data_IF_527086666154
#
_entry.id   IF_527086666154
#
_cell.length_a   1.000
_cell.length_b   1.000
_cell.length_c   1.000
_cell.angle_alpha   90.00
_cell.angle_beta   90.00
_cell.angle_gamma   90.00
#
_symmetry.space_group_name_H-M   'P 1'
#
loop_
_entity.id
_entity.type
_entity.pdbx_description
1 polymer ?
#
# COMPACT_ATOMS: atom_id res chain seq x y z
N UNK A 1 3.73 43.92 -15.46
CA UNK A 1 2.28 42.94 -15.65
C UNK A 1 2.69 41.50 -15.19
N UNK A 2 2.59 40.95 -14.16
CA UNK A 2 2.96 39.54 -14.32
C UNK A 2 1.81 39.00 -15.57
N UNK A 3 2.35 37.38 -15.84
CA UNK A 3 1.13 37.03 -16.74
C UNK A 3 0.56 36.00 -15.67
N UNK A 4 -0.96 36.09 -16.10
CA UNK A 4 -1.90 35.63 -15.40
C UNK A 4 -2.03 33.55 -16.11
N UNK A 5 -2.36 33.48 -15.11
CA UNK A 5 -2.57 31.85 -15.03
C UNK A 5 -2.87 31.23 -15.91
N UNK A 6 -3.57 32.05 -16.78
CA UNK A 6 -5.20 31.56 -17.94
C UNK A 6 -3.52 32.04 -19.27
N UNK A 7 -2.56 32.98 -19.14
CA UNK A 7 -1.40 33.52 -20.46
C UNK A 7 -0.27 32.11 -19.93
N UNK A 8 0.00 31.51 -18.56
CA UNK A 8 0.98 30.77 -18.75
C UNK A 8 0.72 29.39 -19.11
N UNK A 9 -0.58 29.66 -18.65
CA UNK A 9 -1.74 27.97 -19.54
C UNK A 9 -1.73 27.88 -21.10
N UNK A 10 -1.51 29.09 -21.69
CA UNK A 10 -1.67 29.12 -23.25
C UNK A 10 -0.55 29.22 -23.34
N UNK A 11 0.50 29.60 -22.63
CA UNK A 11 2.59 29.29 -23.06
C UNK A 11 2.52 28.22 -23.14
N UNK A 12 1.84 27.10 -22.10
CA UNK A 12 2.20 26.20 -22.35
C UNK A 12 2.00 24.70 -22.98
N UNK A 13 0.51 25.37 -23.53
CA UNK A 13 -0.06 24.53 -24.71
C UNK A 13 0.62 25.01 -25.74
N UNK A 14 1.04 25.85 -26.50
CA UNK A 14 1.68 26.60 -27.11
C UNK A 14 3.34 26.02 -27.63
N UNK A 15 3.72 25.05 -26.29
CA UNK A 15 5.18 24.70 -26.73
C UNK A 15 4.41 23.05 -27.35
N UNK A 16 5.15 23.45 -28.62
CA UNK A 16 4.91 21.90 -29.19
C UNK A 16 5.59 20.90 -28.25
N UNK A 17 5.47 20.40 -27.36
CA UNK A 17 5.87 18.82 -26.87
C UNK A 17 6.12 17.84 -27.67
N UNK A 18 6.89 18.02 -28.65
CA UNK A 18 7.46 17.23 -29.33
C UNK A 18 7.89 15.67 -29.27
N UNK A 19 7.88 14.97 -27.69
CA UNK A 19 7.76 13.18 -27.88
C UNK A 19 7.19 13.37 -26.72
N UNK A 20 6.11 11.71 -26.91
CA UNK A 20 4.72 11.08 -26.01
C UNK A 20 5.47 11.01 -25.04
N UNK A 21 6.91 10.89 -24.98
CA UNK A 21 7.60 10.43 -24.06
C UNK A 21 8.21 11.41 -22.91
N UNK A 22 7.88 12.44 -22.90
CA UNK A 22 8.05 13.69 -21.76
C UNK A 22 6.38 13.76 -21.46
N UNK A 23 5.74 13.76 -22.39
CA UNK A 23 4.47 13.33 -21.90
C UNK A 23 3.74 12.86 -20.77
N UNK A 24 4.03 11.77 -21.10
CA UNK A 24 3.97 10.71 -20.08
C UNK A 24 4.69 10.75 -18.64
N UNK A 25 5.80 11.19 -19.14
CA UNK A 25 6.65 11.60 -17.57
C UNK A 25 6.44 13.03 -17.07
N UNK A 26 5.59 13.91 -17.19
CA UNK A 26 4.90 15.06 -16.93
C UNK A 26 3.60 14.52 -16.56
N UNK A 27 3.01 13.52 -17.00
CA UNK A 27 1.42 13.12 -16.46
C UNK A 27 1.77 12.19 -15.18
N UNK A 28 2.94 11.36 -15.10
CA UNK A 28 3.24 10.70 -14.01
C UNK A 28 3.44 11.34 -12.38
N UNK A 29 4.24 12.58 -12.84
CA UNK A 29 4.79 13.28 -12.16
C UNK A 29 3.99 14.25 -11.45
N UNK A 30 2.40 14.38 -12.34
CA UNK A 30 1.52 15.45 -11.71
C UNK A 30 0.88 14.02 -11.26
N UNK A 31 0.53 12.96 -11.45
CA UNK A 31 -0.33 11.71 -10.42
C UNK A 31 0.11 11.71 -9.05
N UNK A 32 1.83 11.59 -8.84
CA UNK A 32 2.57 11.41 -7.81
C UNK A 32 2.13 12.54 -7.27
N UNK A 33 2.27 13.80 -7.59
CA UNK A 33 2.25 14.98 -6.44
C UNK A 33 0.46 15.14 -6.26
N UNK A 34 -0.16 14.60 -6.68
CA UNK A 34 -1.56 14.20 -6.55
C UNK A 34 -1.91 13.12 -5.21
N UNK A 35 -1.00 12.17 -5.78
CA UNK A 35 -0.89 11.04 -4.73
C UNK A 35 -0.63 11.41 -3.19
N UNK A 36 0.99 12.27 -3.25
CA UNK A 36 1.21 12.26 -2.39
C UNK A 36 0.11 13.83 -1.29
N UNK A 37 -0.17 15.03 -2.26
CA UNK A 37 -1.24 15.71 -1.29
C UNK A 37 -2.37 14.52 -1.07
N UNK A 38 -3.28 13.74 -1.30
CA UNK A 38 -3.60 12.84 -0.83
C UNK A 38 -3.57 12.20 0.51
N UNK A 39 -2.55 11.84 0.80
CA UNK A 39 -2.13 10.94 1.72
C UNK A 39 -1.58 12.06 2.87
N UNK A 40 -0.57 13.07 2.49
CA UNK A 40 -0.77 14.02 3.66
C UNK A 40 -2.12 14.59 4.12
N UNK A 41 -3.24 14.39 2.91
CA UNK A 41 -4.43 15.06 3.55
C UNK A 41 -4.97 14.13 4.83
N UNK A 42 -4.98 12.70 4.26
CA UNK A 42 -5.52 11.25 4.99
C UNK A 42 -4.57 11.24 5.96
N UNK A 43 -2.99 11.49 6.51
CA UNK A 43 -2.37 10.98 7.63
C UNK A 43 -2.82 12.23 8.45
N UNK A 44 -3.07 13.61 8.24
CA UNK A 44 -3.48 14.70 8.86
C UNK A 44 -4.94 14.39 9.45
N UNK A 45 -6.18 13.79 8.89
CA UNK A 45 -7.29 13.40 9.57
C UNK A 45 -6.83 11.92 10.37
N UNK A 46 -6.24 10.83 9.72
CA UNK A 46 -6.07 9.66 10.89
C UNK A 46 -5.77 9.90 11.84
N UNK A 47 -4.34 11.02 11.92
CA UNK A 47 -4.06 11.40 13.24
C UNK A 47 -4.78 12.34 14.13
N UNK A 48 -5.81 13.21 13.52
CA UNK A 48 -6.81 14.29 14.39
C UNK A 48 -7.75 13.71 14.74
N UNK A 49 -8.49 12.22 13.74
CA UNK A 49 -9.00 11.96 14.72
C UNK A 49 -9.43 10.50 15.43
N UNK A 50 -9.47 11.12 16.72
CA UNK A 50 -9.12 10.32 17.92
C UNK A 50 -10.26 9.41 18.24
N UNK A 51 -11.27 9.77 17.20
CA UNK A 51 -12.88 8.81 17.68
C UNK A 51 -13.62 8.12 16.60
N UNK A 52 -12.89 8.22 15.15
CA UNK A 52 -13.39 7.24 14.38
C UNK A 52 -13.61 6.01 15.05
N UNK A 53 -14.04 5.13 15.37
CA UNK A 53 -14.44 3.97 15.67
C UNK A 53 -15.25 3.71 14.06
N UNK A 54 -13.69 2.62 13.37
CA UNK A 54 -14.48 1.99 12.35
C UNK A 54 -15.71 0.73 12.42
N UNK A 55 -16.58 1.07 12.09
CA UNK A 55 -18.11 -0.13 11.93
C UNK A 55 -16.85 -1.45 11.66
N UNK A 56 -17.07 -2.43 12.14
CA UNK A 56 -17.05 -3.88 12.12
C UNK A 56 -18.14 -4.72 11.16
N UNK A 57 -17.87 -5.22 10.54
CA UNK A 57 -18.93 -6.17 9.36
C UNK A 57 -18.47 -7.65 9.22
N UNK A 58 -18.96 -8.58 9.74
CA UNK A 58 -18.86 -10.21 9.19
C UNK A 58 -18.49 -10.23 7.82
N UNK A 59 -17.69 -11.09 7.48
CA UNK A 59 -17.34 -11.29 6.00
C UNK A 59 -16.40 -12.90 6.25
N UNK A 60 -16.82 -13.59 4.99
CA UNK A 60 -15.82 -14.52 4.80
C UNK A 60 -14.20 -14.49 4.08
N UNK A 61 -13.24 -14.57 5.02
CA UNK A 61 -11.88 -14.32 4.49
C UNK A 61 -11.57 -14.75 3.07
N UNK A 62 -11.86 -15.86 3.22
CA UNK A 62 -11.19 -16.44 1.70
C UNK A 62 -11.92 -15.80 0.26
N UNK A 63 -13.55 -15.62 0.66
CA UNK A 63 -13.96 -14.39 -0.61
C UNK A 63 -13.80 -13.18 -0.82
N UNK A 64 -12.93 -12.63 0.57
CA UNK A 64 -12.40 -10.95 0.82
C UNK A 64 -11.41 -11.16 0.20
N UNK A 65 -10.47 -12.11 0.31
CA UNK A 65 -9.02 -12.08 -0.11
C UNK A 65 -8.88 -12.21 -1.63
N UNK A 66 -9.63 -12.93 -2.20
CA UNK A 66 -9.97 -12.99 -3.36
C UNK A 66 -10.38 -11.79 -4.39
N UNK A 67 -11.44 -11.47 -3.64
CA UNK A 67 -11.74 -10.03 -4.43
C UNK A 67 -10.53 -8.70 -4.16
N UNK A 68 -9.57 -9.00 -3.28
CA UNK A 68 -8.12 -8.28 -2.92
C UNK A 68 -7.59 -8.37 -4.41
N UNK A 69 -7.06 -10.05 -4.76
CA UNK A 69 -5.95 -10.40 -5.14
C UNK A 69 -6.52 -10.20 -6.27
N UNK A 70 -7.71 -10.24 -6.76
CA UNK A 70 -8.28 -9.95 -8.48
C UNK A 70 -7.50 -8.22 -8.44
N UNK A 71 -7.71 -7.53 -7.68
CA UNK A 71 -7.82 -6.17 -8.02
C UNK A 71 -5.89 -5.74 -8.31
N UNK A 72 -5.07 -6.88 -7.88
CA UNK A 72 -3.87 -6.49 -7.97
C UNK A 72 -2.99 -7.29 -9.27
N UNK A 73 -3.85 -8.24 -9.46
CA UNK A 73 -3.42 -9.37 -10.57
C UNK A 73 -2.75 -8.32 -11.60
N UNK A 74 -3.28 -7.43 -12.47
CA UNK A 74 -2.84 -6.69 -13.71
C UNK A 74 -1.27 -5.61 -13.56
N UNK A 75 -0.94 -5.89 -11.81
CA UNK A 75 -0.08 -5.05 -11.16
C UNK A 75 1.22 -6.06 -10.93
N UNK A 76 1.15 -7.48 -11.13
CA UNK A 76 1.75 -8.47 -11.01
C UNK A 76 2.59 -8.95 -12.20
N UNK A 77 3.82 -9.17 -12.16
CA UNK A 77 4.85 -9.28 -13.23
C UNK A 77 4.51 -10.96 -13.57
N UNK A 78 4.23 -11.41 -14.97
CA UNK A 78 4.04 -12.45 -15.26
C UNK A 78 4.94 -13.72 -15.00
N UNK A 79 5.90 -13.61 -14.85
CA UNK A 79 6.90 -14.40 -14.40
C UNK A 79 7.07 -14.23 -12.48
N UNK A 80 5.84 -14.08 -11.67
CA UNK A 80 5.49 -14.25 -10.34
C UNK A 80 4.17 -14.85 -10.22
N UNK A 81 4.93 -16.01 -9.16
CA UNK A 81 3.91 -16.92 -8.85
C UNK A 81 3.12 -16.63 -7.71
N UNK A 82 2.17 -16.84 -7.51
CA UNK A 82 1.26 -16.18 -7.05
C UNK A 82 0.00 -16.94 -6.02
N UNK A 83 0.40 -17.21 -4.70
CA UNK A 83 -0.31 -18.24 -4.27
C UNK A 83 -0.70 -17.69 -2.68
N UNK A 84 -1.56 -18.41 -2.60
CA UNK A 84 -2.91 -18.07 -1.05
C UNK A 84 -3.13 -19.31 -0.27
N UNK A 85 -3.08 -18.82 1.33
CA UNK A 85 -3.34 -20.20 2.08
C UNK A 85 -4.02 -19.50 3.21
N UNK A 86 -5.50 -19.38 2.99
CA UNK A 86 -6.80 -18.66 3.42
C UNK A 86 -7.86 -19.45 3.33
N UNK A 87 -8.26 -20.16 5.08
CA UNK A 87 -9.51 -20.50 5.11
C UNK A 87 -10.47 -20.51 5.18
N UNK A 88 -11.82 -20.48 4.55
CA UNK A 88 -12.99 -20.47 4.51
C UNK A 88 -13.65 -20.47 6.03
N UNK A 89 -12.95 -19.48 6.31
CA UNK A 89 -13.79 -18.70 8.15
C UNK A 89 -14.27 -17.36 7.77
N UNK A 90 -15.08 -16.83 9.17
CA UNK A 90 -15.85 -16.01 9.06
C UNK A 90 -14.98 -15.62 10.64
N UNK A 91 -14.71 -13.69 9.93
CA UNK A 91 -14.25 -12.98 11.00
C UNK A 91 -15.31 -11.23 10.88
N UNK A 92 -14.81 -10.63 12.01
CA UNK A 92 -15.91 -9.07 12.39
C UNK A 92 -14.72 -8.67 12.43
N UNK A 93 -14.56 -7.58 11.58
CA UNK A 93 -13.49 -6.27 11.57
C UNK A 93 -14.09 -5.43 10.56
N UNK A 94 -13.57 -4.46 10.24
CA UNK A 94 -13.63 -3.15 8.87
C UNK A 94 -13.33 -3.84 7.59
N UNK A 95 -13.97 -4.55 6.57
CA UNK A 95 -13.69 -4.68 5.52
C UNK A 95 -13.06 -3.35 4.62
N UNK A 96 -13.41 -2.23 4.47
CA UNK A 96 -12.83 -1.17 3.81
C UNK A 96 -11.45 -0.69 4.25
N UNK A 97 -11.00 -0.95 5.70
CA UNK A 97 -9.95 -0.43 5.75
C UNK A 97 -8.87 -1.62 5.78
N UNK A 98 -8.96 -2.94 6.17
CA UNK A 98 -8.51 -4.01 6.01
C UNK A 98 -8.18 -4.38 4.57
N UNK A 99 -9.05 -4.11 3.84
CA UNK A 99 -8.61 -4.24 2.00
C UNK A 99 -7.57 -2.78 1.71
N UNK A 100 -7.61 -1.80 2.16
CA UNK A 100 -6.67 -0.51 2.14
C UNK A 100 -5.20 -1.28 2.05
N UNK A 101 -4.54 -1.73 3.58
CA UNK A 101 -3.94 -2.39 4.03
C UNK A 101 -3.17 -3.36 2.76
N UNK A 102 -4.23 -4.27 2.93
CA UNK A 102 -3.86 -6.00 2.25
C UNK A 102 -3.39 -5.02 0.77
N UNK A 103 -4.08 -4.01 0.04
CA UNK A 103 -4.02 -3.66 -1.26
C UNK A 103 -2.75 -2.77 -1.63
N UNK A 104 -2.11 -2.23 -0.51
CA UNK A 104 -0.88 -1.43 -0.73
C UNK A 104 0.29 -2.70 -0.68
N UNK A 105 0.05 -3.81 0.94
CA UNK A 105 0.76 -4.88 0.69
C UNK A 105 1.15 -5.13 -0.19
N UNK A 106 0.12 -5.67 -1.50
CA UNK A 106 0.10 -6.61 -2.16
C UNK A 106 0.69 -6.04 -3.66
N UNK A 107 0.60 -4.77 -3.46
CA UNK A 107 1.00 -3.46 -4.86
C UNK A 107 2.51 -3.49 -4.34
N UNK A 108 3.01 -3.19 -3.42
CA UNK A 108 4.40 -3.29 -2.72
C UNK A 108 5.07 -4.58 -3.46
N UNK A 109 4.48 -5.52 -2.90
CA UNK A 109 4.72 -7.24 -2.99
C UNK A 109 5.03 -6.73 -4.82
N UNK A 110 4.28 -6.56 -5.56
CA UNK A 110 4.00 -6.36 -6.99
C UNK A 110 5.26 -5.72 -7.58
N UNK A 111 5.36 -4.50 -6.96
CA UNK A 111 6.38 -3.57 -7.74
C UNK A 111 7.60 -4.06 -7.49
N UNK A 112 8.14 -4.60 -6.47
CA UNK A 112 9.74 -5.08 -5.76
C UNK A 112 10.08 -6.73 -6.22
N UNK A 113 8.81 -7.09 -6.83
CA UNK A 113 8.95 -8.58 -7.31
C UNK A 113 9.09 -8.79 -8.74
N UNK A 114 9.64 -9.23 -9.35
CA UNK A 114 9.90 -8.99 -11.28
C UNK A 114 10.02 -10.97 -11.44
N UNK A 115 10.39 -11.43 -10.51
CA UNK A 115 10.67 -12.74 -10.87
C UNK A 115 10.42 -13.60 -9.36
N UNK A 116 9.78 -14.96 -9.14
CA UNK A 116 9.67 -15.43 -8.04
C UNK A 116 8.17 -15.45 -7.78
N UNK A 117 7.62 -15.26 -6.36
CA UNK A 117 6.41 -15.31 -5.81
C UNK A 117 6.32 -14.43 -4.88
N UNK A 118 4.86 -14.52 -5.09
CA UNK A 118 4.58 -13.00 -3.87
C UNK A 118 3.15 -14.25 -3.12
N UNK A 119 3.00 -14.32 -1.67
CA UNK A 119 2.50 -15.26 -1.02
C UNK A 119 1.34 -14.47 -0.06
N UNK A 120 0.15 -14.59 -0.25
CA UNK A 120 -1.02 -14.32 0.96
C UNK A 120 -1.40 -15.18 2.24
N UNK A 121 -1.24 -14.76 3.19
CA UNK A 121 -1.47 -16.27 4.11
C UNK A 121 -2.61 -15.45 5.46
N UNK A 122 -3.49 -16.44 6.03
CA UNK A 122 -4.06 -15.77 6.59
C UNK A 122 -4.11 -17.13 7.88
N UNK A 123 -3.87 -16.66 9.32
CA UNK A 123 -3.86 -17.46 10.07
C UNK A 123 -5.03 -16.95 11.49
N UNK A 124 -5.01 -18.08 12.24
CA UNK A 124 -6.32 -17.75 12.99
C UNK A 124 -4.84 -18.33 14.14
N UNK A 125 -4.59 -16.90 15.30
CA UNK A 125 -4.14 -17.38 16.26
C UNK A 125 -5.16 -16.92 17.57
N UNK A 126 -6.09 -18.12 18.36
CA UNK A 126 -6.73 -17.92 19.22
C UNK A 126 -8.17 -17.57 18.97
N UNK A 127 -8.69 -16.78 19.89
CA UNK A 127 -10.32 -16.82 19.70
C UNK A 127 -10.45 -15.65 19.10
N UNK A 128 -9.72 -14.64 19.72
CA UNK A 128 -10.06 -12.84 18.98
C UNK A 128 -8.56 -11.99 18.39
N UNK A 129 -8.06 -13.16 17.74
CA UNK A 129 -6.37 -12.49 17.10
C UNK A 129 -6.32 -13.08 15.71
N UNK A 130 -6.34 -12.59 15.21
CA UNK A 130 -6.08 -13.21 13.42
C UNK A 130 -4.49 -12.21 12.18
N UNK A 131 -3.73 -12.97 11.40
CA UNK A 131 -2.68 -12.66 11.13
C UNK A 131 -3.24 -12.65 9.55
N UNK A 132 -2.90 -11.11 8.42
CA UNK A 132 -2.77 -11.45 7.28
C UNK A 132 -1.41 -11.20 7.20
N UNK A 133 -0.46 -11.93 6.05
CA UNK A 133 0.83 -12.14 5.94
C UNK A 133 0.80 -12.14 4.70
N UNK A 134 1.63 -11.03 4.07
CA UNK A 134 1.99 -11.17 2.64
C UNK A 134 3.86 -11.24 2.56
N UNK A 135 4.15 -12.21 1.84
CA UNK A 135 5.73 -12.53 1.33
C UNK A 135 5.45 -12.14 0.20
N UNK A 136 7.17 -11.53 -0.07
CA UNK A 136 7.40 -11.55 -1.91
C UNK A 136 9.07 -11.98 -1.47
N UNK A 137 9.32 -12.37 -2.47
CA UNK A 137 10.77 -12.79 -2.86
C UNK A 137 11.65 -11.87 -3.60
N UNK A 138 11.06 -10.63 -2.86
CA UNK A 138 12.07 -9.52 -4.18
C UNK A 138 13.22 -9.21 -3.70
N UNK A 139 14.18 -8.29 -3.37
CA UNK A 139 15.07 -7.45 -2.81
C UNK A 139 15.25 -7.97 -1.17
N UNK A 140 13.90 -7.87 -0.69
CA UNK A 140 13.82 -7.46 0.90
C UNK A 140 14.19 -6.30 1.08
N UNK A 141 13.97 -5.70 2.67
CA UNK A 141 14.43 -4.89 3.37
C UNK A 141 15.64 -4.89 4.14
N UNK A 142 16.49 -3.75 3.93
CA UNK A 142 17.46 -3.82 5.15
C UNK A 142 17.18 -3.44 6.32
N UNK A 143 17.65 -4.62 7.34
CA UNK A 143 17.41 -4.63 8.66
C UNK A 143 17.28 -3.13 9.72
N UNK A 144 18.39 -2.46 9.38
CA UNK A 144 18.69 -0.93 9.47
C UNK A 144 17.42 -0.09 9.21
N UNK A 145 16.93 -0.46 8.03
CA UNK A 145 15.38 0.19 7.27
C UNK A 145 14.13 0.00 8.14
N UNK A 146 14.24 -1.04 8.45
CA UNK A 146 12.81 -1.78 8.75
C UNK A 146 11.82 -0.98 9.71
N UNK A 147 12.54 -0.46 10.26
CA UNK A 147 11.66 0.37 11.68
C UNK A 147 11.90 1.46 10.90
N UNK A 148 12.54 2.16 9.90
CA UNK A 148 12.30 3.62 9.24
C UNK A 148 11.27 3.65 8.23
N UNK A 149 11.17 2.59 7.91
CA UNK A 149 9.57 2.10 6.46
C UNK A 149 8.08 2.72 7.00
N UNK A 150 8.15 2.68 8.46
CA UNK A 150 6.70 2.62 8.75
C UNK A 150 6.80 4.09 9.22
N UNK A 151 7.84 5.18 9.52
CA UNK A 151 7.34 6.94 9.90
C UNK A 151 7.62 7.28 8.48
N UNK A 152 6.87 8.14 8.18
CA UNK A 152 6.11 9.42 7.35
C UNK A 152 7.59 9.73 6.67
N UNK A 153 7.85 10.11 5.45
CA UNK A 153 9.02 10.57 4.67
C UNK A 153 10.34 9.81 4.60
N UNK A 154 10.28 8.31 5.22
CA UNK A 154 11.45 8.00 5.06
C UNK A 154 11.66 7.54 3.38
N UNK A 155 12.90 7.65 3.10
CA UNK A 155 13.69 7.12 1.66
C UNK A 155 12.47 7.54 0.68
N UNK A 156 11.89 9.06 0.94
CA UNK A 156 11.78 10.22 -0.60
C UNK A 156 13.07 9.74 -1.52
N UNK A 157 13.45 9.12 -2.52
CA UNK A 157 14.46 9.98 -3.30
C UNK A 157 13.72 10.51 -4.80
N UNK A 158 12.58 9.94 -5.06
CA UNK A 158 11.38 10.79 -6.55
C UNK A 158 10.21 10.72 -5.92
N UNK A 159 9.33 11.15 -5.72
CA UNK A 159 7.59 10.75 -5.74
C UNK A 159 7.50 9.71 -6.60
N UNK A 160 8.15 9.77 -7.85
CA UNK A 160 7.21 8.66 -9.09
C UNK A 160 7.76 7.38 -8.47
N UNK A 161 9.13 7.02 -7.86
CA UNK A 161 9.31 5.77 -7.25
C UNK A 161 8.35 5.56 -5.74
N UNK A 162 7.40 6.91 -5.38
CA UNK A 162 6.46 6.18 -3.89
C UNK A 162 7.20 7.43 -3.50
N UNK A 163 5.80 7.97 -2.37
CA UNK A 163 6.07 9.15 -1.58
C UNK A 163 6.18 8.65 0.07
N UNK A 164 6.69 7.85 0.41
CA UNK A 164 7.43 7.21 1.06
C UNK A 164 6.23 7.46 2.52
N UNK A 165 4.34 7.03 2.22
CA UNK A 165 3.58 7.59 3.02
C UNK A 165 2.76 6.19 3.11
N UNK A 166 2.90 5.36 2.55
CA UNK A 166 1.84 4.54 2.26
C UNK A 166 1.76 3.12 3.66
N UNK A 167 3.38 2.69 3.60
CA UNK A 167 3.43 2.08 5.03
C UNK A 167 2.96 2.98 6.10
N UNK A 168 3.47 4.22 6.25
CA UNK A 168 2.82 4.53 7.69
C UNK A 168 1.28 4.79 7.98
N UNK A 169 0.38 5.53 6.72
CA UNK A 169 -0.77 4.80 7.01
C UNK A 169 -1.34 3.51 6.94
N UNK A 170 -1.07 2.93 6.60
CA UNK A 170 -1.30 1.35 6.83
C UNK A 170 -1.16 1.15 8.66
N UNK A 171 -0.33 1.08 8.54
CA UNK A 171 0.37 1.19 10.43
C UNK A 171 -0.79 2.32 11.24
N UNK A 172 -1.19 3.10 10.75
CA UNK A 172 -2.09 4.16 11.52
C UNK A 172 -3.58 3.28 11.60
N UNK A 173 -3.44 3.30 10.31
CA UNK A 173 -4.93 2.60 10.02
C UNK A 173 -5.04 0.73 10.92
N UNK A 174 -4.13 0.11 10.38
CA UNK A 174 -3.90 -1.04 11.50
C UNK A 174 -3.87 -0.76 13.26
N UNK A 175 -3.20 0.25 13.52
CA UNK A 175 -3.06 0.25 15.01
C UNK A 175 -4.51 0.82 15.30
N UNK A 176 -5.80 1.86 14.67
CA UNK A 176 -7.35 2.22 15.03
C UNK A 176 -7.91 0.92 14.61
N UNK A 177 -7.58 0.16 14.09
CA UNK A 177 -8.71 -1.28 14.15
C UNK A 177 -7.95 -2.38 15.25
N UNK A 178 -7.34 -1.77 16.13
CA UNK A 178 -6.73 -2.26 17.53
C UNK A 178 -6.01 -3.84 17.26
N UNK A 179 -4.78 -2.90 15.69
CA UNK A 179 -3.96 -4.15 15.62
C UNK A 179 -2.52 -3.52 15.42
N UNK A 180 -1.77 -4.11 14.77
CA UNK A 180 -0.10 -4.01 14.41
C UNK A 180 -0.05 -4.42 13.17
N UNK A 181 0.72 -3.03 12.12
CA UNK A 181 1.53 -3.83 11.21
C UNK A 181 3.16 -3.59 11.23
N UNK A 182 3.94 -4.93 11.00
CA UNK A 182 5.20 -5.01 11.13
C UNK A 182 5.88 -5.89 9.96
N UNK A 183 7.02 -5.79 9.68
CA UNK A 183 7.84 -6.74 8.98
C UNK A 183 8.62 -7.61 9.74
N UNK A 184 8.79 -9.12 9.47
CA UNK A 184 9.91 -10.20 10.24
C UNK A 184 10.81 -9.94 9.75
N UNK A 185 11.77 -9.64 11.06
CA UNK A 185 13.63 -9.27 10.60
C UNK A 185 13.71 -10.75 10.30
N UNK A 186 13.26 -11.76 10.80
CA UNK A 186 13.87 -12.93 10.42
C UNK A 186 13.95 -13.63 8.85
N UNK A 187 12.93 -12.98 7.93
CA UNK A 187 12.61 -13.27 6.84
C UNK A 187 13.80 -13.15 5.87
N UNK A 188 14.43 -13.73 5.06
CA UNK A 188 15.76 -13.25 4.34
C UNK A 188 16.24 -13.10 2.71
N UNK A 189 14.76 -13.83 2.75
CA UNK A 189 14.44 -14.22 0.91
C UNK A 189 13.51 -13.11 0.45
N UNK A 190 13.26 -12.05 1.23
CA UNK A 190 12.47 -11.01 0.49
C UNK A 190 11.84 -9.93 1.56
N UNK A 191 10.76 -9.80 1.49
CA UNK A 191 10.13 -8.86 2.86
C UNK A 191 8.96 -10.02 3.08
N UNK A 192 8.88 -9.89 4.23
CA UNK A 192 7.31 -10.65 4.66
C UNK A 192 6.34 -9.58 5.64
N UNK A 193 5.44 -8.73 5.23
CA UNK A 193 4.70 -7.91 6.13
C UNK A 193 3.53 -8.77 7.10
N UNK A 194 3.32 -8.35 8.37
CA UNK A 194 2.62 -9.05 9.23
C UNK A 194 1.53 -8.24 10.00
N UNK A 195 0.40 -8.13 9.37
CA UNK A 195 -0.98 -7.51 10.01
C UNK A 195 -1.55 -8.17 11.34
N UNK A 196 -1.52 -7.65 12.24
CA UNK A 196 -2.03 -8.42 13.84
C UNK A 196 -3.47 -7.73 13.56
N UNK A 197 -4.47 -8.28 13.83
CA UNK A 197 -5.75 -7.77 14.23
C UNK A 197 -6.58 -8.29 15.64
N UNK A 198 -6.95 -7.88 15.79
CA UNK A 198 -8.07 -8.39 17.13
C UNK A 198 -9.62 -8.37 16.15
N UNK A 199 -10.39 -9.84 16.00
CA UNK A 199 -11.27 -9.93 15.69
C UNK A 199 -12.57 -10.56 16.30
#
# INVERSE_FOLDING_TARGET
>A
MEPTLDEMSKSVAGLQITAPRQEKAIQARIDALKQFGNHIQELSLLKNSLLETYEAQSFNVSSFCEKVMEQVKEDIHPDVEVTTDIPKIEIKTNAEQLQRILLHLLRNAAIYTTSGKIKLEFKKKGAHICQFIVTDSGPGIPVEKQMAIFKPFTEIKDLTDGDGLGLPICSLIASKMNGTLSIDPEYKKGSRFILVLQV
#
